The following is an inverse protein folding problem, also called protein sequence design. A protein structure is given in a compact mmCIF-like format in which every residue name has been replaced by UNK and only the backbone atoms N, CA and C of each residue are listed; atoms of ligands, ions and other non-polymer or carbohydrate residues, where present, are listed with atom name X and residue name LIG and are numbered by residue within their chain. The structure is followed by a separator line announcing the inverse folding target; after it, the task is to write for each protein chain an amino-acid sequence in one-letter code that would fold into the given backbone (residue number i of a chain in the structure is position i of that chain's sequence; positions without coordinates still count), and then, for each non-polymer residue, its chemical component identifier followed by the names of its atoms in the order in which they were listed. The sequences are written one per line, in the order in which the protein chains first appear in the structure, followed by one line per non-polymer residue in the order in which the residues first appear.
data_IF_865302613605
#
_entry.id   IF_865302613605
#
_cell.length_a   1.000
_cell.length_b   1.000
_cell.length_c   1.000
_cell.angle_alpha   90.00
_cell.angle_beta   90.00
_cell.angle_gamma   90.00
#
_symmetry.space_group_name_H-M   'P 1'
#
loop_
_entity.id
_entity.type
_entity.pdbx_description
1 polymer ?
#
# COMPACT_ATOMS: atom_id res chain seq x y z
N UNK A 1 -5.25 -8.43 -13.73
CA UNK A 1 -4.45 -8.64 -12.38
C UNK A 1 -2.95 -7.86 -12.90
N UNK A 2 -2.45 -6.72 -11.96
CA UNK A 2 -0.85 -6.61 -12.24
C UNK A 2 -0.46 -6.77 -10.26
N UNK A 3 0.14 -7.95 -10.23
CA UNK A 3 1.13 -8.35 -8.85
C UNK A 3 2.47 -7.22 -8.71
N UNK A 4 2.32 -6.05 -7.80
CA UNK A 4 3.37 -5.60 -7.76
C UNK A 4 4.19 -5.54 -6.46
N UNK A 5 3.63 -6.33 -5.45
CA UNK A 5 4.23 -6.47 -4.25
C UNK A 5 4.03 -8.47 -3.98
N UNK A 6 4.76 -8.93 -3.66
CA UNK A 6 4.62 -10.26 -3.35
C UNK A 6 5.67 -10.72 -2.06
N UNK A 7 4.88 -10.99 -0.89
CA UNK A 7 5.47 -10.98 0.31
C UNK A 7 5.02 -12.33 0.93
N UNK A 8 6.23 -12.83 1.39
CA UNK A 8 6.07 -14.60 2.22
C UNK A 8 6.22 -14.81 2.99
N UNK A 9 5.79 -15.18 4.31
CA UNK A 9 4.99 -15.23 5.13
C UNK A 9 5.83 -16.49 6.15
N UNK A 10 5.65 -17.45 5.54
CA UNK A 10 6.58 -18.32 6.22
C UNK A 10 4.80 -19.42 6.02
N UNK A 11 4.98 -20.60 6.14
CA UNK A 11 4.28 -21.61 6.44
C UNK A 11 3.40 -21.46 5.58
N UNK A 12 3.37 -21.03 4.08
CA UNK A 12 2.51 -21.03 2.75
C UNK A 12 1.72 -20.00 2.96
N UNK A 13 1.88 -19.29 3.49
CA UNK A 13 1.04 -17.69 3.56
C UNK A 13 1.81 -16.77 2.67
N UNK A 14 1.17 -16.00 2.05
CA UNK A 14 1.64 -14.88 0.96
C UNK A 14 0.97 -13.83 0.99
N UNK A 15 1.41 -12.94 0.97
CA UNK A 15 0.69 -11.66 0.71
C UNK A 15 0.83 -11.04 -0.35
N UNK A 16 0.14 -10.61 -1.05
CA UNK A 16 -0.09 -9.95 -2.54
C UNK A 16 -0.38 -8.42 -2.29
N UNK A 17 -0.33 -7.77 -3.64
CA UNK A 17 -0.45 -6.29 -3.62
C UNK A 17 -0.91 -6.29 -5.18
N UNK A 18 -2.00 -6.08 -5.65
CA UNK A 18 -2.72 -6.17 -6.55
C UNK A 18 -3.13 -4.55 -7.01
N UNK A 19 -2.07 -3.79 -8.02
CA UNK A 19 -1.91 -1.87 -8.56
C UNK A 19 -4.00 -2.48 -8.87
N UNK A 20 -3.88 -3.01 -10.22
CA UNK A 20 -5.02 -3.17 -10.97
C UNK A 20 -6.69 -3.27 -10.45
N UNK A 21 -6.42 -3.18 -8.88
CA UNK A 21 -7.85 -3.99 -8.70
C UNK A 21 -7.67 -3.02 -7.28
N UNK A 22 -6.29 -2.06 -6.62
CA UNK A 22 -6.61 -1.51 -5.40
C UNK A 22 -6.77 -2.37 -4.51
N UNK A 23 -5.91 -3.57 -4.27
CA UNK A 23 -6.23 -5.11 -3.69
C UNK A 23 -5.10 -5.39 -2.79
N UNK A 24 -5.53 -5.57 -1.80
CA UNK A 24 -3.87 -6.25 -0.75
C UNK A 24 -4.80 -8.03 -0.46
N UNK A 25 -4.44 -9.08 -1.16
CA UNK A 25 -4.50 -10.09 -0.70
C UNK A 25 -3.63 -10.97 -0.15
N UNK A 26 -4.37 -11.90 0.89
CA UNK A 26 -3.59 -12.49 1.64
C UNK A 26 -4.07 -13.89 1.30
N UNK A 27 -3.06 -14.97 0.73
CA UNK A 27 -3.13 -16.43 0.47
C UNK A 27 -2.11 -17.37 1.58
N UNK A 28 -3.27 -18.17 1.59
CA UNK A 28 -2.87 -19.29 2.93
C UNK A 28 -3.02 -20.58 2.11
N UNK A 29 -2.49 -21.37 2.87
CA UNK A 29 -2.19 -22.91 2.20
C UNK A 29 -1.50 -23.07 0.69
N UNK A 30 -0.67 -22.04 0.61
CA UNK A 30 -0.08 -21.88 -1.02
C UNK A 30 0.45 -23.38 -1.57
N UNK A 31 1.25 -24.12 -0.78
CA UNK A 31 1.78 -25.04 -1.55
C UNK A 31 0.73 -26.76 -1.41
N UNK A 32 -0.69 -26.93 -1.01
CA UNK A 32 -1.18 -27.36 -1.16
C UNK A 32 -2.79 -27.67 -1.56
N UNK A 33 -3.65 -26.35 -0.61
CA UNK A 33 -4.36 -26.02 -1.50
C UNK A 33 -4.89 -24.87 -1.05
N UNK A 34 -4.12 -23.65 -2.57
CA UNK A 34 -4.54 -22.11 -2.21
C UNK A 34 -5.57 -21.66 -1.92
N UNK A 35 -5.90 -20.59 -0.85
CA UNK A 35 -6.80 -20.39 -0.46
C UNK A 35 -6.87 -18.75 -0.42
N UNK A 36 -7.55 -17.77 -0.87
CA UNK A 36 -7.99 -16.65 -0.46
C UNK A 36 -8.56 -16.31 0.72
N UNK A 37 -7.63 -16.02 2.09
CA UNK A 37 -7.96 -16.16 3.39
C UNK A 37 -9.13 -15.18 3.63
N UNK A 38 -8.33 -13.59 3.07
CA UNK A 38 -9.08 -12.03 3.11
C UNK A 38 -8.29 -11.48 2.03
N UNK A 39 -9.05 -10.35 2.00
CA UNK A 39 -8.69 -9.35 0.80
C UNK A 39 -9.10 -7.81 1.73
N UNK A 40 -8.16 -6.67 1.81
CA UNK A 40 -8.46 -5.22 1.74
C UNK A 40 -8.29 -4.82 0.55
N UNK A 41 -9.56 -3.77 0.49
CA UNK A 41 -9.48 -3.29 -0.69
C UNK A 41 -11.01 -2.57 -0.86
N UNK A 42 -11.53 -1.76 -2.25
CA UNK A 42 -12.78 -0.80 -2.05
C UNK A 42 -13.75 -2.12 -2.09
N UNK A 43 -14.90 -1.93 -1.38
CA UNK A 43 -15.90 -2.79 -1.33
C UNK A 43 -16.98 -2.71 -2.40
N UNK A 44 -17.22 -1.39 -3.10
CA UNK A 44 -17.96 -1.25 -4.63
C UNK A 44 -17.11 -1.79 -6.01
N UNK A 45 -16.20 -2.06 -5.89
CA UNK A 45 -15.22 -2.43 -6.60
C UNK A 45 -15.20 -4.32 -6.65
N UNK A 46 -15.82 -5.18 -6.09
CA UNK A 46 -15.75 -6.44 -5.19
C UNK A 46 -17.77 -6.81 -5.69
N UNK A 47 -18.60 -5.75 -5.47
CA UNK A 47 -19.52 -5.52 -4.99
C UNK A 47 -20.01 -7.08 -6.25
N UNK A 48 -19.89 -6.80 -7.11
CA UNK A 48 -20.60 -8.23 -8.27
C UNK A 48 -19.88 -9.42 -8.39
N UNK A 49 -18.83 -9.43 -7.29
CA UNK A 49 -18.31 -10.94 -7.34
C UNK A 49 -18.23 -11.58 -6.31
N UNK A 50 -17.99 -13.25 -6.53
CA UNK A 50 -18.00 -14.28 -5.52
C UNK A 50 -17.15 -13.50 -4.13
N UNK A 51 -16.23 -12.57 -4.49
CA UNK A 51 -15.08 -12.41 -3.68
C UNK A 51 -15.25 -11.23 -2.45
N UNK A 52 -16.02 -10.71 -3.27
CA UNK A 52 -16.58 -9.50 -1.89
C UNK A 52 -16.97 -10.12 -0.48
N UNK A 53 -17.13 -11.21 0.11
CA UNK A 53 -17.67 -11.81 1.09
C UNK A 53 -16.31 -12.11 1.96
N UNK A 54 -14.70 -11.65 1.38
CA UNK A 54 -13.39 -12.07 1.62
C UNK A 54 -12.72 -10.91 2.09
N UNK A 55 -13.64 -9.66 1.80
CA UNK A 55 -13.11 -8.44 2.46
C UNK A 55 -13.37 -8.26 3.79
N UNK A 56 -12.26 -7.83 3.97
CA UNK A 56 -12.28 -7.26 5.60
C UNK A 56 -13.08 -5.99 5.55
N UNK A 57 -13.57 -6.21 7.26
CA UNK A 57 -14.18 -4.78 7.28
C UNK A 57 -13.66 -3.55 7.97
N UNK A 58 -13.69 -2.18 6.75
CA UNK A 58 -12.97 -1.08 6.89
C UNK A 58 -13.36 -0.33 8.58
N UNK A 59 -12.65 -0.39 9.41
CA UNK A 59 -13.19 0.13 10.69
C UNK A 59 -12.70 1.67 10.96
N UNK A 60 -14.07 2.63 11.27
CA UNK A 60 -13.42 3.99 10.75
C UNK A 60 -14.18 4.49 12.10
N UNK A 61 -14.39 3.82 13.13
CA UNK A 61 -13.96 4.24 14.93
C UNK A 61 -13.94 5.49 15.16
N UNK A 62 -12.34 5.48 14.82
CA UNK A 62 -11.25 6.33 15.66
C UNK A 62 -11.13 7.57 14.67
N UNK A 63 -11.50 7.30 13.02
CA UNK A 63 -11.47 8.35 11.97
C UNK A 63 -11.91 7.70 10.90
N UNK A 64 -11.95 8.76 9.93
CA UNK A 64 -12.61 8.59 8.36
C UNK A 64 -10.95 8.21 7.31
N UNK A 65 -10.90 7.73 6.70
CA UNK A 65 -10.00 7.59 5.47
C UNK A 65 -10.75 6.39 4.27
N UNK A 66 -9.81 6.65 3.09
CA UNK A 66 -9.94 6.51 1.63
C UNK A 66 -9.29 5.26 1.65
N UNK A 67 -10.01 4.11 1.06
CA UNK A 67 -9.25 3.23 0.81
C UNK A 67 -7.48 3.35 -0.42
N UNK A 68 -6.66 2.56 -0.72
CA UNK A 68 -5.82 2.74 -0.58
C UNK A 68 -6.05 2.72 -2.72
N UNK A 69 -5.15 3.58 -3.49
CA UNK A 69 -5.33 3.93 -4.82
C UNK A 69 -4.03 3.30 -5.88
N UNK A 70 -4.46 1.81 -6.30
CA UNK A 70 -2.97 1.57 -7.13
C UNK A 70 -1.90 1.57 -6.62
N UNK A 71 -2.01 0.66 -5.05
CA UNK A 71 -1.06 0.84 -3.92
C UNK A 71 0.57 -0.03 -4.56
N UNK A 72 1.71 0.52 -4.33
CA UNK A 72 2.53 -0.62 -4.24
C UNK A 72 3.72 -0.47 -2.67
N UNK A 73 4.32 -1.50 -2.47
CA UNK A 73 5.22 -1.75 -1.39
C UNK A 73 4.70 -2.22 -0.31
N UNK A 74 3.86 -3.13 -0.64
CA UNK A 74 2.90 -3.37 0.96
C UNK A 74 4.02 -4.27 1.66
N UNK A 75 4.27 -4.01 3.22
CA UNK A 75 5.14 -4.78 3.87
C UNK A 75 4.30 -5.37 5.31
N UNK A 76 4.28 -6.69 5.42
CA UNK A 76 3.57 -6.95 7.02
C UNK A 76 4.92 -6.73 7.48
N UNK A 77 4.11 -6.63 8.94
CA UNK A 77 5.04 -5.71 10.19
C UNK A 77 4.71 -6.71 11.60
N UNK A 78 5.03 -7.58 11.77
CA UNK A 78 4.89 -7.52 13.50
C UNK A 78 5.43 -6.79 14.38
N UNK A 79 4.44 -6.88 15.47
CA UNK A 79 4.29 -6.08 16.13
C UNK A 79 4.11 -7.04 17.81
N UNK A 80 5.18 -7.01 18.84
CA UNK A 80 4.94 -7.91 19.80
C UNK A 80 4.16 -7.54 21.10
N UNK A 81 4.05 -5.97 20.97
CA UNK A 81 2.90 -5.39 21.77
C UNK A 81 1.25 -5.40 21.43
N UNK A 82 1.35 -5.95 19.95
CA UNK A 82 -0.16 -6.19 19.82
C UNK A 82 -0.99 -7.38 20.03
N UNK A 83 -2.07 -7.71 20.01
CA UNK A 83 -2.59 -9.63 20.50
C UNK A 83 -2.62 -10.43 19.24
N UNK A 84 -2.33 -11.49 19.82
CA UNK A 84 -1.92 -12.54 18.67
C UNK A 84 -3.26 -12.71 17.44
N UNK A 85 -3.14 -12.65 15.98
CA UNK A 85 -3.72 -12.22 14.86
C UNK A 85 -3.97 -10.83 14.58
N UNK A 86 -3.29 -9.79 15.52
CA UNK A 86 -2.89 -8.72 14.67
C UNK A 86 -1.88 -7.98 14.53
N UNK A 87 -1.46 -7.05 13.52
CA UNK A 87 -0.07 -6.77 12.45
C UNK A 87 -0.22 -5.82 11.79
N UNK A 88 0.58 -5.34 11.70
CA UNK A 88 0.94 -3.86 10.83
C UNK A 88 0.83 -4.38 9.64
N UNK A 89 0.68 -3.54 8.85
CA UNK A 89 0.51 -3.10 6.83
C UNK A 89 0.93 -1.79 6.66
N UNK A 90 2.45 -2.09 5.79
CA UNK A 90 3.09 -1.20 5.26
C UNK A 90 2.87 -0.31 4.52
N UNK A 91 2.54 1.01 3.27
CA UNK A 91 2.78 0.94 2.11
C UNK A 91 2.73 2.25 1.47
N UNK A 92 3.01 2.55 0.29
CA UNK A 92 2.94 3.60 -0.65
C UNK A 92 1.51 3.20 -1.24
N UNK A 93 0.68 4.34 -1.05
CA UNK A 93 -0.34 4.66 -1.12
C UNK A 93 -0.39 5.57 -2.45
N UNK A 94 -0.76 4.92 -3.71
CA UNK A 94 -0.01 5.99 -4.94
C UNK A 94 -1.27 7.12 -4.86
N UNK A 95 -2.55 6.76 -4.55
CA UNK A 95 -3.43 7.35 -4.56
C UNK A 95 -4.12 7.77 -6.02
N UNK A 96 -4.15 6.88 -6.49
CA UNK A 96 -4.67 7.06 -8.17
C UNK A 96 -5.74 5.68 -8.60
N UNK A 97 -6.57 5.96 -8.18
CA UNK A 97 -7.77 4.97 -9.08
C UNK A 97 -7.31 4.81 -10.55
N UNK A 98 -7.05 4.02 -11.00
CA UNK A 98 -7.27 3.48 -12.50
C UNK A 98 -7.14 1.76 -12.76
N UNK A 99 -8.02 1.31 -13.65
CA UNK A 99 -7.79 -0.55 -13.45
C UNK A 99 -7.99 -0.41 -14.95
N UNK A 100 -7.25 -1.11 -15.83
CA UNK A 100 -7.02 -1.65 -16.86
C UNK A 100 -7.54 -2.53 -17.53
N UNK A 101 -8.06 -3.65 -16.54
CA UNK A 101 -8.74 -4.87 -16.55
C UNK A 101 -10.08 -4.77 -16.01
N UNK A 102 -10.78 -3.40 -15.54
CA UNK A 102 -12.00 -3.10 -15.49
C UNK A 102 -12.19 -1.93 -15.39
N UNK A 103 -11.92 -1.20 -16.81
CA UNK A 103 -12.32 -0.31 -17.43
C UNK A 103 -13.85 0.93 -17.08
N UNK A 104 -14.46 -0.24 -17.22
CA UNK A 104 -15.68 0.09 -16.56
C UNK A 104 -16.13 0.69 -15.36
N UNK A 105 -14.95 0.04 -14.51
CA UNK A 105 -15.12 0.46 -12.82
C UNK A 105 -14.71 2.25 -12.83
N UNK A 106 -15.69 3.18 -12.60
CA UNK A 106 -15.23 4.60 -12.07
C UNK A 106 -15.04 4.74 -10.55
N UNK A 107 -13.63 4.92 -10.64
CA UNK A 107 -13.08 5.74 -9.51
C UNK A 107 -13.04 6.83 -9.02
N UNK A 108 -14.34 8.05 -9.89
CA UNK A 108 -14.79 9.38 -9.49
C UNK A 108 -15.57 9.34 -8.51
N UNK A 109 -15.86 7.84 -7.71
CA UNK A 109 -17.20 8.21 -6.60
C UNK A 109 -16.34 7.76 -5.70
N UNK A 110 -14.90 6.95 -5.55
CA UNK A 110 -14.29 6.88 -4.09
C UNK A 110 -13.82 8.62 -4.18
N UNK A 111 -14.19 9.15 -2.88
CA UNK A 111 -13.51 10.72 -2.19
C UNK A 111 -12.37 10.18 -2.35
N UNK A 112 -11.26 11.17 -2.28
CA UNK A 112 -10.06 11.34 -1.76
C UNK A 112 -9.20 10.74 -3.25
N UNK A 113 -9.37 9.68 -3.81
CA UNK A 113 -8.85 9.10 -4.82
C UNK A 113 -8.56 10.01 -6.12
N UNK A 114 -7.28 9.96 -7.04
CA UNK A 114 -7.46 10.69 -7.94
C UNK A 114 -6.97 9.65 -9.31
N UNK A 115 -7.68 10.40 -9.96
CA UNK A 115 -7.76 9.75 -11.34
C UNK A 115 -7.44 10.77 -12.38
N UNK A 116 -6.68 11.30 -12.10
CA UNK A 116 -5.52 11.87 -13.63
C UNK A 116 -4.07 11.47 -12.82
N UNK A 117 -3.19 11.23 -13.90
CA UNK A 117 -2.31 10.84 -13.59
C UNK A 117 -0.60 11.77 -13.97
N UNK A 118 -1.28 13.38 -14.00
CA UNK A 118 -0.15 14.22 -13.80
C UNK A 118 0.51 14.57 -12.65
N UNK A 119 1.83 14.26 -12.78
CA UNK A 119 2.85 14.33 -11.83
C UNK A 119 3.12 15.63 -11.09
N UNK A 120 2.62 16.83 -11.90
CA UNK A 120 3.62 18.37 -12.43
C UNK A 120 2.22 18.87 -11.71
N UNK A 121 1.63 17.98 -10.89
CA UNK A 121 0.51 18.82 -10.27
C UNK A 121 0.69 18.98 -8.60
N UNK A 122 0.57 20.01 -8.17
CA UNK A 122 1.20 20.15 -6.80
C UNK A 122 -0.30 19.97 -5.94
N UNK A 123 -1.72 20.20 -6.15
CA UNK A 123 -2.31 19.88 -5.55
C UNK A 123 -2.85 18.39 -5.27
N UNK A 124 -2.14 17.54 -5.57
CA UNK A 124 -2.56 15.80 -5.74
C UNK A 124 -1.08 15.40 -4.75
N UNK A 125 -1.42 14.47 -3.45
CA UNK A 125 -0.55 13.90 -2.98
C UNK A 125 -0.84 12.17 -3.39
N UNK A 126 0.83 11.44 -2.97
CA UNK A 126 0.45 9.63 -2.46
C UNK A 126 0.64 10.24 -1.20
N UNK A 127 0.56 9.03 -0.53
CA UNK A 127 0.75 8.63 0.91
C UNK A 127 1.55 7.30 1.29
N UNK A 128 1.73 7.78 2.66
CA UNK A 128 2.74 6.56 3.43
C UNK A 128 1.14 5.91 4.15
N UNK A 129 0.69 4.86 4.17
CA UNK A 129 -0.15 4.25 5.10
C UNK A 129 0.24 3.26 5.61
N UNK A 130 -0.24 3.07 7.11
CA UNK A 130 -0.24 1.79 8.42
C UNK A 130 -1.47 1.89 8.22
N UNK A 131 -1.41 0.31 8.23
CA UNK A 131 -3.27 -0.42 8.56
C UNK A 131 -2.67 -1.39 10.16
N UNK A 132 -3.82 -1.23 10.61
CA UNK A 132 -3.57 -2.32 11.62
C UNK A 132 -4.83 -3.01 11.01
N UNK A 133 -4.79 -4.36 10.70
CA UNK A 133 -5.32 -5.49 10.78
C UNK A 133 -5.98 -6.54 12.08
N UNK A 134 -6.77 -7.02 12.24
CA UNK A 134 -6.92 -7.64 13.23
C UNK A 134 -8.12 -9.29 13.13
N UNK A 135 -7.22 -9.96 12.28
CA UNK A 135 -7.93 -10.81 12.10
C UNK A 135 -9.29 -11.54 12.78
N UNK A 136 -9.02 -11.37 14.29
CA UNK A 136 -9.89 -11.99 15.29
C UNK A 136 -11.22 -11.48 14.84
N UNK A 137 -11.07 -9.81 14.70
CA UNK A 137 -12.86 -9.23 14.30
C UNK A 137 -12.83 -9.19 12.92
N UNK A 138 -11.74 -9.65 11.81
CA UNK A 138 -12.26 -9.58 10.47
C UNK A 138 -12.16 -8.17 10.03
N UNK A 139 -11.23 -7.03 10.65
CA UNK A 139 -11.34 -5.31 10.19
C UNK A 139 -10.28 -4.95 10.20
N UNK A 140 -9.88 -4.01 9.54
CA UNK A 140 -8.76 -3.30 9.38
C UNK A 140 -9.06 -1.64 9.74
N UNK A 141 -8.02 -0.72 10.11
CA UNK A 141 -7.66 0.60 10.70
C UNK A 141 -6.32 1.41 10.18
N UNK A 142 -6.92 3.00 9.83
CA UNK A 142 -6.09 3.22 9.32
C UNK A 142 -5.15 3.89 10.86
N UNK A 143 -3.90 3.52 11.05
CA UNK A 143 -3.21 4.10 12.16
C UNK A 143 -2.59 5.19 11.97
N UNK A 144 -1.80 5.30 10.64
CA UNK A 144 -0.79 6.45 10.39
C UNK A 144 -1.37 6.60 8.69
N UNK A 145 -0.99 8.16 9.05
CA UNK A 145 -0.70 8.21 7.33
C UNK A 145 0.04 9.89 7.32
N UNK A 146 0.61 10.05 6.31
CA UNK A 146 0.93 11.56 5.98
C UNK A 146 1.22 11.66 4.50
N UNK A 147 1.13 12.65 3.56
CA UNK A 147 1.44 12.91 2.58
C UNK A 147 3.26 12.73 2.42
N UNK A 148 3.15 12.22 1.10
CA UNK A 148 4.45 12.47 -0.15
C UNK A 148 3.81 12.95 -1.12
N UNK A 149 5.26 13.45 -1.94
CA UNK A 149 5.01 13.64 -3.48
C UNK A 149 4.31 12.90 -4.25
N UNK A 150 3.34 13.30 -4.65
CA UNK A 150 2.15 12.74 -5.95
C UNK A 150 3.31 11.41 -7.13
N UNK A 151 3.17 10.26 -6.73
CA UNK A 151 3.53 9.25 -7.72
C UNK A 151 2.15 8.22 -8.11
N UNK A 152 1.74 8.57 -9.18
CA UNK A 152 0.56 7.62 -9.58
C UNK A 152 1.29 6.42 -10.04
N UNK A 153 1.98 6.13 -10.18
CA UNK A 153 2.66 4.54 -10.34
C UNK A 153 4.27 4.10 -9.66
N UNK A 154 4.48 3.21 -9.36
CA UNK A 154 6.01 2.15 -8.86
C UNK A 154 5.71 3.17 -7.47
N UNK A 155 6.91 3.26 -6.97
CA UNK A 155 6.86 3.98 -5.71
C UNK A 155 7.65 2.54 -4.64
N UNK A 156 8.02 2.94 -3.13
CA UNK A 156 8.20 2.31 -2.47
C UNK A 156 8.30 2.70 -1.16
N UNK A 157 8.09 2.03 -0.25
CA UNK A 157 8.41 2.08 1.58
C UNK A 157 9.48 0.88 2.07
N UNK A 158 10.39 1.56 2.95
CA UNK A 158 11.18 0.57 3.78
C UNK A 158 11.26 1.22 5.15
N UNK A 159 11.18 0.48 6.09
CA UNK A 159 11.49 1.11 7.35
C UNK A 159 12.90 0.24 7.49
N UNK A 160 13.79 1.25 8.13
CA UNK A 160 14.99 0.74 8.06
C UNK A 160 15.47 1.97 9.31
N UNK A 161 15.92 1.04 10.03
CA UNK A 161 16.18 1.93 11.49
C UNK A 161 15.65 2.87 12.48
N UNK A 162 14.17 2.51 12.59
CA UNK A 162 13.31 3.52 13.03
C UNK A 162 12.61 4.23 12.15
N UNK A 163 13.21 4.55 10.71
CA UNK A 163 12.86 5.89 10.06
C UNK A 163 12.16 4.81 9.26
N UNK A 164 11.13 5.86 8.00
CA UNK A 164 10.93 5.33 6.96
C UNK A 164 11.33 6.34 5.55
N UNK A 165 11.92 5.46 4.71
CA UNK A 165 12.43 5.29 3.15
C UNK A 165 11.71 5.23 2.37
N UNK A 166 11.34 6.68 2.08
CA UNK A 166 10.14 6.44 0.99
C UNK A 166 10.34 7.54 -0.44
N UNK A 167 10.26 6.37 -1.55
CA UNK A 167 9.95 6.80 -3.00
C UNK A 167 9.08 7.05 -3.35
N UNK A 168 9.23 8.72 -3.94
CA UNK A 168 7.90 8.70 -4.77
C UNK A 168 8.39 9.25 -6.81
N UNK A 169 8.33 7.63 -6.81
CA UNK A 169 9.34 7.10 -7.92
C UNK A 169 9.01 8.22 -9.50
N UNK A 170 7.28 8.22 -9.93
CA UNK A 170 7.34 9.14 -10.54
C UNK A 170 7.44 10.60 -10.82
N UNK A 171 7.74 11.09 -9.50
CA UNK A 171 8.32 12.41 -8.99
C UNK A 171 9.98 12.11 -9.71
N UNK A 172 10.73 11.37 -9.24
CA UNK A 172 12.04 11.15 -8.87
C UNK A 172 12.68 11.95 -7.73
N UNK A 173 11.74 11.52 -6.50
CA UNK A 173 12.00 11.92 -5.77
C UNK A 173 11.66 11.16 -4.27
N UNK A 174 12.55 11.12 -3.50
CA UNK A 174 12.81 9.98 -2.26
C UNK A 174 13.49 10.59 -1.06
N UNK A 175 13.33 10.11 -0.17
CA UNK A 175 13.78 10.30 0.98
C UNK A 175 13.48 9.76 2.62
N UNK A 176 14.22 10.20 3.67
CA UNK A 176 14.05 9.32 4.99
C UNK A 176 12.79 10.48 5.73
N UNK A 177 12.27 9.93 6.56
CA UNK A 177 11.19 10.77 6.99
C UNK A 177 11.00 10.05 8.55
N UNK A 178 11.21 10.79 9.83
CA UNK A 178 11.08 9.47 11.04
C UNK A 178 9.91 9.48 11.41
N UNK A 179 9.55 8.41 12.39
CA UNK A 179 8.85 8.04 12.68
C UNK A 179 7.10 8.33 12.88
N UNK A 180 7.39 9.80 12.93
CA UNK A 180 5.98 10.51 13.00
C UNK A 180 5.89 11.12 11.74
N UNK A 181 6.54 10.50 10.39
CA UNK A 181 6.59 11.04 9.52
C UNK A 181 7.09 12.86 8.51
N UNK A 182 7.91 13.38 9.65
CA UNK A 182 8.59 14.51 9.41
C UNK A 182 9.92 14.00 8.51
N UNK A 183 9.92 14.53 7.29
CA UNK A 183 10.93 14.49 6.52
C UNK A 183 12.28 15.23 7.38
N UNK A 184 13.09 14.68 6.80
CA UNK A 184 14.39 14.37 7.98
C UNK A 184 15.49 14.77 6.33
N UNK A 185 15.75 13.87 5.21
CA UNK A 185 16.50 14.21 4.10
C UNK A 185 15.54 14.12 2.96
N UNK A 186 15.41 14.55 1.66
CA UNK A 186 15.18 14.06 0.15
C UNK A 186 16.66 14.40 -0.32
N UNK A 187 16.26 13.63 -1.20
CA UNK A 187 16.70 13.37 -3.04
C UNK A 187 15.62 13.81 -4.01
N UNK A 188 16.52 14.46 -4.69
CA UNK A 188 15.73 14.77 -6.16
C UNK A 188 16.89 14.07 -7.45
N UNK A 189 16.26 13.53 -7.73
CA UNK A 189 17.02 12.82 -9.04
C UNK A 189 16.18 13.58 -10.17
N UNK A 190 16.84 14.01 -11.62
CA UNK A 190 16.45 14.57 -13.08
C UNK A 190 16.42 13.24 -13.74
N UNK A 191 15.15 12.85 -13.81
CA UNK A 191 14.31 11.93 -15.06
C UNK A 191 14.40 12.58 -16.01
N UNK A 192 14.54 11.66 -16.95
CA UNK A 192 15.07 11.62 -18.37
C UNK A 192 13.22 11.21 -19.43
N UNK A 193 13.22 10.13 -18.96
CA UNK A 193 12.15 9.40 -19.86
C UNK A 193 12.23 8.10 -19.22
N UNK A 194 12.23 7.70 -17.70
CA UNK A 194 12.34 6.72 -16.58
C UNK A 194 11.58 7.44 -15.51
N UNK A 195 10.82 6.19 -14.51
CA UNK A 195 10.82 6.49 -13.30
C UNK A 195 11.85 5.56 -12.27
N UNK A 196 11.62 5.99 -10.86
CA UNK A 196 12.49 5.21 -9.83
C UNK A 196 11.34 4.04 -9.42
N UNK A 197 11.78 2.79 -9.64
CA UNK A 197 10.74 2.00 -9.31
C UNK A 197 10.98 1.91 -7.81
N UNK A 198 12.34 1.80 -7.48
CA UNK A 198 12.14 1.27 -5.69
C UNK A 198 13.75 1.82 -5.01
N UNK A 199 13.16 2.56 -3.93
CA UNK A 199 15.00 3.14 -3.29
C UNK A 199 14.49 2.03 -2.05
N UNK A 200 15.97 1.31 -1.39
CA UNK A 200 16.57 1.24 -0.29
C UNK A 200 17.51 1.52 0.64
N UNK A 201 17.53 1.76 1.91
CA UNK A 201 18.76 1.94 2.43
C UNK A 201 19.06 0.94 3.22
N UNK A 202 20.92 0.56 2.76
CA UNK A 202 21.31 -0.82 3.62
C UNK A 202 22.97 0.05 4.05
N UNK A 203 23.08 -0.98 5.38
CA UNK A 203 24.39 -0.69 5.68
C UNK A 203 25.01 -1.78 5.01
N UNK A 204 26.24 -1.18 4.60
CA UNK A 204 27.51 -1.75 3.94
C UNK A 204 28.60 -2.83 4.90
N UNK A 205 28.09 -2.81 6.10
CA UNK A 205 29.12 -3.18 6.97
C UNK A 205 29.18 -4.54 7.61
N UNK A 206 27.94 -5.86 6.69
CA UNK A 206 27.19 -6.59 7.10
C UNK A 206 27.04 -7.56 5.59
N UNK A 207 28.52 -7.33 4.80
CA UNK A 207 28.51 -7.73 3.95
C UNK A 207 30.08 -9.09 3.97
#
# INVERSE_FOLDING_TARGET
MHINTIQWLGNGQVLLSSRETSTIIFIDDLYENPQVKYMIGEESFWENTEYKDLLLEKDESSQSFSNTGGQHSITYVKDDTLDAGEYYLYMFNNNFGKSSTNPSYDWNHIDGIETSATVDDDSKASYFYKYKVDENNNTYTLVQSFEVPFSPYVSSVQEYDGNLIIDSGMKGVFGEYDADGNLIQQFKMKLSDQYIYRVYKYTFTDF
#
